data_IF_062490936303
#
_entry.id   IF_062490936303
#
_cell.length_a   1.000
_cell.length_b   1.000
_cell.length_c   1.000
_cell.angle_alpha   90.00
_cell.angle_beta   90.00
_cell.angle_gamma   90.00
#
_symmetry.space_group_name_H-M   'P 1'
#
loop_
_entity.id
_entity.type
_entity.pdbx_description
1 polymer ?
#
# COMPACT_ATOMS: atom_id res chain seq x y z
N UNK A 1 -7.09 10.50 51.52
CA UNK A 1 -6.17 10.31 50.64
C UNK A 1 -6.05 9.83 49.52
N UNK A 2 -7.15 9.48 48.76
CA UNK A 2 -7.12 8.46 47.22
C UNK A 2 -5.72 8.76 47.09
N UNK A 3 -4.68 7.85 46.79
CA UNK A 3 -3.76 7.43 45.91
C UNK A 3 -4.41 6.77 44.66
N UNK A 4 -3.95 7.54 43.45
CA UNK A 4 -4.13 7.12 42.57
C UNK A 4 -2.88 7.12 42.18
N UNK A 5 -2.61 5.78 41.60
CA UNK A 5 -1.35 5.68 40.94
C UNK A 5 -1.37 5.64 39.35
N UNK A 6 -0.70 6.56 38.70
CA UNK A 6 -0.88 6.99 37.48
C UNK A 6 0.54 5.90 36.70
N UNK A 7 0.16 5.19 35.95
CA UNK A 7 1.12 4.20 35.10
C UNK A 7 0.69 4.69 33.60
N UNK A 8 1.98 5.52 33.17
CA UNK A 8 2.06 5.95 31.89
C UNK A 8 2.63 4.61 30.87
N UNK A 9 1.67 4.09 29.90
CA UNK A 9 2.45 2.94 28.92
C UNK A 9 2.17 3.85 27.56
N UNK A 10 3.21 4.47 27.25
CA UNK A 10 3.23 4.85 25.67
C UNK A 10 2.30 6.27 25.90
N UNK A 11 1.23 6.34 25.02
CA UNK A 11 0.31 7.25 24.99
C UNK A 11 -0.54 6.81 25.58
N UNK A 12 -1.02 5.76 26.54
CA UNK A 12 -2.06 5.90 27.53
C UNK A 12 -2.28 5.64 28.87
N UNK A 13 -2.65 6.56 29.40
CA UNK A 13 -2.51 7.24 30.40
C UNK A 13 -3.54 6.18 31.60
N UNK A 14 -3.12 5.61 32.36
CA UNK A 14 -4.26 4.30 33.03
C UNK A 14 -3.86 5.26 34.44
N UNK A 15 -5.27 5.80 34.97
CA UNK A 15 -5.31 6.51 36.45
C UNK A 15 -6.09 5.01 37.30
N UNK A 16 -5.16 4.40 38.11
CA UNK A 16 -5.60 2.95 39.06
C UNK A 16 -5.66 3.34 40.20
N UNK A 17 -7.35 3.55 41.02
CA UNK A 17 -7.12 3.57 42.00
C UNK A 17 -8.14 2.52 42.87
N UNK A 18 -7.94 2.38 44.42
CA UNK A 18 -8.43 1.17 45.02
C UNK A 18 -9.93 0.99 44.39
N UNK A 19 -10.64 1.89 43.46
CA UNK A 19 -12.05 1.44 43.21
C UNK A 19 -12.37 0.90 42.05
N UNK A 20 -11.20 1.57 40.92
CA UNK A 20 -11.39 1.37 39.43
C UNK A 20 -9.84 1.85 38.93
N UNK A 21 -10.06 1.35 37.72
CA UNK A 21 -9.27 2.12 36.46
C UNK A 21 -9.75 2.60 35.21
N UNK A 22 -9.36 4.01 35.24
CA UNK A 22 -9.86 4.46 33.97
C UNK A 22 -8.47 5.12 33.36
N UNK A 23 -8.78 4.46 32.06
CA UNK A 23 -7.53 4.62 31.14
C UNK A 23 -8.10 5.46 30.11
N UNK A 24 -7.45 6.67 30.19
CA UNK A 24 -7.75 8.03 28.69
C UNK A 24 -6.61 7.38 27.46
N UNK A 25 -6.67 6.55 26.44
CA UNK A 25 -6.04 6.36 25.21
C UNK A 25 -6.15 7.86 24.72
N UNK A 26 -5.28 8.75 24.69
CA UNK A 26 -4.99 9.75 23.67
C UNK A 26 -4.82 8.85 22.31
N UNK A 27 -5.65 8.52 21.34
CA UNK A 27 -5.36 8.30 20.18
C UNK A 27 -4.27 9.56 19.55
N UNK A 28 -3.40 10.02 20.42
CA UNK A 28 -2.25 10.01 19.51
C UNK A 28 -1.95 9.35 18.71
N UNK A 29 -2.19 9.98 17.37
CA UNK A 29 -2.35 9.52 15.86
C UNK A 29 -0.76 8.94 16.06
N UNK A 30 -0.58 8.08 15.51
CA UNK A 30 0.73 6.91 15.63
C UNK A 30 2.06 8.52 15.68
N UNK A 31 2.37 8.92 16.56
CA UNK A 31 3.54 10.04 16.50
C UNK A 31 5.26 9.44 16.42
N UNK A 32 5.09 8.36 15.69
CA UNK A 32 6.21 8.43 14.94
C UNK A 32 6.73 7.74 13.75
N UNK A 33 5.47 8.00 13.04
CA UNK A 33 5.29 8.71 11.34
C UNK A 33 5.18 10.18 12.29
N UNK A 34 5.98 10.98 11.82
CA UNK A 34 5.78 12.73 11.30
C UNK A 34 5.22 12.90 10.53
N UNK A 35 3.52 13.16 11.30
CA UNK A 35 2.82 14.02 10.59
C UNK A 35 2.99 14.00 9.35
N UNK A 36 2.64 12.94 7.84
CA UNK A 36 3.04 13.37 6.33
C UNK A 36 2.14 14.68 6.43
N UNK A 37 2.99 16.02 7.11
CA UNK A 37 2.59 17.03 6.70
C UNK A 37 1.73 16.98 5.19
N UNK A 38 0.50 17.56 5.56
CA UNK A 38 0.56 18.03 3.69
C UNK A 38 1.73 18.67 2.99
N UNK A 39 2.35 19.16 4.00
CA UNK A 39 3.92 19.56 3.26
C UNK A 39 4.97 18.86 2.82
N UNK A 40 4.50 17.37 2.69
CA UNK A 40 5.07 16.44 1.99
C UNK A 40 5.42 16.79 0.84
N UNK A 41 4.00 16.96 0.25
CA UNK A 41 4.26 17.44 -1.71
C UNK A 41 4.94 18.50 -1.70
N UNK A 42 5.06 19.34 -0.94
CA UNK A 42 6.19 21.03 -1.09
C UNK A 42 7.64 20.38 -1.41
N UNK A 43 7.88 19.30 -0.78
CA UNK A 43 9.73 18.74 -0.76
C UNK A 43 9.65 17.33 -1.82
N UNK A 44 9.40 17.93 -3.54
CA UNK A 44 9.84 16.82 -4.10
C UNK A 44 11.40 16.96 -4.52
N UNK A 45 12.28 17.95 -4.07
CA UNK A 45 13.25 18.46 -4.19
C UNK A 45 14.30 17.40 -3.25
N UNK A 46 14.31 15.82 -4.09
CA UNK A 46 15.05 14.64 -2.95
C UNK A 46 16.46 15.11 -3.30
N UNK A 47 17.00 16.43 -4.16
CA UNK A 47 18.25 16.36 -4.42
C UNK A 47 19.13 17.14 -3.29
N UNK A 48 18.23 17.58 -2.05
CA UNK A 48 18.56 17.94 -0.98
C UNK A 48 19.84 17.46 -0.06
N UNK A 49 19.29 16.17 -0.25
CA UNK A 49 20.16 15.03 0.35
C UNK A 49 21.53 14.16 0.07
N UNK A 50 22.34 14.54 -0.21
CA UNK A 50 23.41 13.76 -0.36
C UNK A 50 23.97 12.34 0.02
N UNK A 51 23.84 11.65 -0.39
CA UNK A 51 24.54 10.33 0.40
C UNK A 51 25.74 10.04 -0.67
N UNK A 52 26.98 9.62 0.03
CA UNK A 52 27.93 9.36 -0.75
C UNK A 52 28.06 7.62 -0.21
N UNK A 53 28.41 6.98 -1.40
CA UNK A 53 28.92 5.21 -0.92
C UNK A 53 30.41 5.43 -2.17
N UNK A 54 31.46 5.26 -1.50
CA UNK A 54 32.65 5.28 -1.25
C UNK A 54 32.66 6.91 -2.42
N UNK A 55 33.47 6.46 -3.57
CA UNK A 55 33.42 7.83 -4.31
C UNK A 55 32.14 8.57 -5.03
N UNK A 56 31.12 8.05 -5.06
CA UNK A 56 30.00 8.30 -5.87
C UNK A 56 28.76 9.06 -4.99
N UNK A 57 28.75 10.38 -5.34
CA UNK A 57 27.29 10.47 -4.88
C UNK A 57 26.26 10.79 -5.77
N UNK A 58 24.98 9.64 -4.46
CA UNK A 58 23.85 9.17 -4.80
C UNK A 58 22.54 9.86 -4.90
N UNK A 59 22.26 9.97 -6.03
CA UNK A 59 20.82 10.55 -6.11
C UNK A 59 20.07 9.51 -5.19
N UNK A 60 18.78 10.39 -3.96
CA UNK A 60 18.26 9.86 -3.57
C UNK A 60 16.68 9.63 -4.15
N UNK A 61 15.81 8.78 -4.20
CA UNK A 61 14.27 8.55 -4.53
C UNK A 61 13.42 8.56 -3.82
N UNK A 62 13.01 9.44 -3.41
CA UNK A 62 12.64 10.12 -2.66
C UNK A 62 12.76 11.06 -1.38
N UNK A 63 12.36 11.37 -0.19
CA UNK A 63 13.36 11.94 0.50
C UNK A 63 13.83 11.20 1.52
N UNK A 64 13.84 9.91 2.01
CA UNK A 64 14.23 8.90 2.81
C UNK A 64 15.22 7.97 1.80
N UNK A 65 14.82 7.96 0.53
CA UNK A 65 15.52 6.88 -0.66
C UNK A 65 15.01 6.29 -0.61
N UNK A 66 13.67 5.45 -0.39
CA UNK A 66 12.85 4.58 0.25
C UNK A 66 11.87 4.62 -0.61
N UNK A 67 11.25 5.50 -1.19
CA UNK A 67 10.36 5.71 -1.87
C UNK A 67 9.52 4.40 -2.77
N UNK A 68 10.72 3.66 -3.31
CA UNK A 68 9.78 2.42 -4.48
C UNK A 68 9.12 1.31 -3.32
N UNK A 69 10.05 1.45 -2.07
CA UNK A 69 10.02 0.38 -1.02
C UNK A 69 8.46 0.41 -0.29
N UNK A 70 8.25 1.95 -0.10
CA UNK A 70 7.10 2.63 0.54
C UNK A 70 6.17 2.15 -0.44
N UNK A 71 6.24 2.10 -1.49
CA UNK A 71 4.88 2.01 -2.71
C UNK A 71 4.43 0.39 -2.74
N UNK A 72 5.90 -0.38 -2.85
CA UNK A 72 5.65 -1.45 -2.66
C UNK A 72 4.67 -1.97 -1.45
N UNK A 73 5.24 -1.61 -0.03
CA UNK A 73 4.87 -2.03 1.10
C UNK A 73 3.06 -1.50 1.05
N UNK A 74 3.04 -0.37 0.75
CA UNK A 74 1.76 0.43 0.58
C UNK A 74 0.77 -0.86 -0.13
N UNK A 75 1.23 -1.21 -1.71
CA UNK A 75 0.59 -1.49 -2.51
C UNK A 75 0.62 -3.21 -2.10
N UNK A 76 1.45 -4.10 -1.66
CA UNK A 76 0.88 -5.44 -0.99
C UNK A 76 0.43 -5.79 0.38
N UNK A 77 0.41 -4.92 1.37
CA UNK A 77 -0.52 -4.55 2.73
C UNK A 77 -1.83 -3.95 1.94
N UNK A 78 -2.35 -3.72 0.69
CA UNK A 78 -3.61 -3.62 0.55
C UNK A 78 -4.55 -4.58 -0.52
N UNK A 79 -5.36 -4.78 0.01
CA UNK A 79 -6.06 -6.01 -1.18
C UNK A 79 -6.71 -5.98 -2.19
N UNK A 80 -7.15 -4.73 -2.42
CA UNK A 80 -7.39 -4.63 -3.97
C UNK A 80 -5.86 -4.31 -5.35
N UNK A 81 -4.76 -3.27 -4.32
CA UNK A 81 -4.27 -2.95 -5.39
C UNK A 81 -3.41 -3.91 -6.14
N UNK A 82 -2.76 -5.17 -5.56
CA UNK A 82 -1.97 -6.21 -6.17
C UNK A 82 -3.10 -6.65 -7.30
N UNK A 83 -4.25 -6.55 -7.10
CA UNK A 83 -5.24 -7.47 -8.23
C UNK A 83 -5.12 -6.24 -9.26
N UNK A 84 -5.74 -5.36 -9.01
CA UNK A 84 -5.88 -4.23 -10.62
C UNK A 84 -4.34 -4.23 -11.00
N UNK A 85 -3.18 -3.94 -10.33
CA UNK A 85 -2.22 -4.13 -10.84
C UNK A 85 -1.72 -5.67 -11.65
N UNK A 86 -2.19 -6.31 -11.37
CA UNK A 86 -2.18 -7.87 -11.67
C UNK A 86 -2.93 -7.85 -13.40
N UNK A 87 -3.80 -7.39 -13.13
CA UNK A 87 -4.94 -6.77 -14.41
C UNK A 87 -4.49 -6.07 -15.29
N UNK A 88 -3.90 -5.18 -15.50
CA UNK A 88 -3.26 -4.42 -15.97
C UNK A 88 -1.81 -4.70 -16.48
N UNK A 89 -1.47 -5.11 -15.77
CA UNK A 89 0.18 -6.17 -15.99
C UNK A 89 -0.85 -7.08 -17.40
N UNK A 90 -1.43 -8.19 -17.31
CA UNK A 90 -2.21 -9.00 -18.31
C UNK A 90 -2.58 -8.62 -19.78
N UNK A 91 -2.87 -7.08 -19.35
CA UNK A 91 -4.15 -6.36 -20.49
C UNK A 91 -2.85 -5.95 -21.20
N UNK A 92 -1.65 -5.28 -20.72
CA UNK A 92 -0.42 -5.05 -21.15
C UNK A 92 0.27 -6.42 -21.99
N UNK A 93 0.62 -7.48 -21.26
CA UNK A 93 0.88 -8.31 -22.08
C UNK A 93 0.08 -9.08 -23.13
N UNK A 94 -0.97 -9.49 -23.35
CA UNK A 94 -1.76 -10.29 -24.59
C UNK A 94 -1.44 -11.09 -24.53
N UNK A 95 -1.52 -11.68 -25.56
CA UNK A 95 -0.79 -13.06 -26.28
C UNK A 95 0.39 -13.38 -25.85
N UNK A 96 1.56 -12.34 -25.51
CA UNK A 96 2.84 -12.19 -25.15
C UNK A 96 3.64 -11.55 -26.14
N UNK A 97 4.74 -11.74 -26.03
CA UNK A 97 5.66 -10.51 -27.14
C UNK A 97 5.47 -11.33 -28.40
N UNK A 98 6.11 -10.70 -29.50
CA UNK A 98 6.21 -10.74 -31.09
C UNK A 98 6.97 -10.08 -31.70
N UNK A 99 7.92 -11.16 -32.40
CA UNK A 99 8.79 -10.14 -33.51
C UNK A 99 7.82 -9.32 -34.51
N UNK A 100 7.97 -8.06 -34.83
CA UNK A 100 7.10 -7.66 -35.99
C UNK A 100 7.82 -6.52 -37.02
N UNK A 101 7.80 -6.07 -38.09
CA UNK A 101 7.80 -5.30 -39.01
C UNK A 101 7.09 -3.83 -38.56
N UNK A 102 7.30 -2.92 -38.75
CA UNK A 102 6.59 -1.77 -39.17
C UNK A 102 6.57 -1.75 -40.73
N UNK A 103 5.07 -1.83 -41.23
CA UNK A 103 5.19 -1.23 -42.54
C UNK A 103 4.04 -0.36 -42.65
N UNK A 104 3.91 0.53 -43.86
CA UNK A 104 3.22 1.47 -44.31
C UNK A 104 2.11 1.32 -45.39
N UNK A 105 0.78 1.17 -45.02
CA UNK A 105 0.05 0.87 -45.59
C UNK A 105 -1.27 2.45 -45.76
N UNK A 106 -0.65 2.96 -46.76
CA UNK A 106 -1.50 4.10 -47.23
C UNK A 106 -0.53 5.04 -45.74
N UNK A 107 -1.77 5.45 -45.34
CA UNK A 107 -1.49 6.72 -44.24
C UNK A 107 -1.40 5.88 -42.66
N UNK A 108 -1.47 4.53 -42.72
CA UNK A 108 -1.54 3.54 -41.03
C UNK A 108 0.02 3.39 -41.13
N UNK A 109 0.07 3.01 -39.61
CA UNK A 109 1.10 2.21 -40.12
C UNK A 109 1.12 0.56 -39.41
N UNK A 110 1.22 -0.31 -39.36
CA UNK A 110 0.38 -1.74 -39.49
C UNK A 110 1.90 -2.40 -38.65
N UNK A 111 1.71 -3.45 -38.13
CA UNK A 111 2.56 -4.24 -37.48
C UNK A 111 2.41 -5.67 -38.27
N UNK A 112 3.06 -5.95 -38.94
CA UNK A 112 3.22 -7.56 -39.46
C UNK A 112 4.39 -8.42 -39.05
N UNK A 113 3.64 -9.14 -38.11
CA UNK A 113 4.38 -10.37 -37.37
C UNK A 113 5.66 -11.30 -38.37
N UNK A 114 6.46 -11.37 -38.00
CA UNK A 114 7.78 -12.22 -38.97
C UNK A 114 8.50 -12.38 -37.69
N UNK A 115 8.98 -14.28 -38.23
CA UNK A 115 9.77 -14.73 -37.41
C UNK A 115 11.31 -15.10 -37.98
N UNK A 116 12.21 -14.32 -37.10
CA UNK A 116 13.54 -15.10 -37.32
C UNK A 116 14.09 -15.66 -35.93
N UNK A 117 14.70 -16.46 -37.18
CA UNK A 117 14.79 -17.94 -36.01
C UNK A 117 16.33 -17.49 -35.08
N UNK A 118 17.63 -16.65 -35.52
CA UNK A 118 18.82 -16.05 -34.91
C UNK A 118 18.43 -15.43 -34.04
N UNK A 119 17.40 -14.31 -34.16
CA UNK A 119 17.01 -13.16 -32.96
C UNK A 119 15.76 -14.26 -32.17
N UNK A 120 15.22 -14.85 -32.82
CA UNK A 120 14.44 -16.09 -31.39
C UNK A 120 15.40 -17.16 -30.80
N UNK A 121 16.27 -17.43 -31.26
CA UNK A 121 17.26 -18.49 -30.84
C UNK A 121 18.30 -17.06 -29.70
N UNK A 122 18.74 -16.09 -29.70
CA UNK A 122 18.99 -14.90 -28.98
C UNK A 122 18.47 -14.46 -27.74
N UNK A 123 16.77 -14.52 -28.10
CA UNK A 123 16.17 -14.05 -27.03
C UNK A 123 15.55 -15.42 -26.09
N UNK A 124 15.49 -16.96 -26.66
CA UNK A 124 15.49 -17.70 -25.94
C UNK A 124 17.01 -17.73 -24.65
N UNK A 125 18.06 -17.40 -25.05
CA UNK A 125 19.08 -17.60 -24.57
C UNK A 125 18.91 -17.18 -22.90
N UNK A 126 18.53 -16.35 -22.71
CA UNK A 126 18.34 -15.23 -21.48
C UNK A 126 17.12 -15.50 -21.11
N UNK A 127 15.85 -16.01 -21.26
CA UNK A 127 14.29 -16.40 -20.78
C UNK A 127 13.59 -14.72 -21.31
N UNK A 128 13.77 -14.19 -22.34
CA UNK A 128 13.03 -13.27 -22.39
C UNK A 128 11.76 -12.77 -21.89
N UNK A 129 10.91 -13.92 -22.08
CA UNK A 129 9.69 -13.68 -21.48
C UNK A 129 9.31 -13.53 -19.89
N UNK A 130 10.08 -13.98 -19.47
CA UNK A 130 10.52 -14.08 -17.74
C UNK A 130 11.18 -12.42 -17.42
N UNK A 131 12.07 -11.68 -18.10
CA UNK A 131 12.60 -10.81 -18.24
C UNK A 131 11.23 -9.61 -18.72
N UNK A 132 10.88 -9.91 -19.89
CA UNK A 132 9.72 -9.12 -19.77
C UNK A 132 8.53 -8.64 -19.09
N UNK A 133 8.18 -10.20 -18.14
CA UNK A 133 6.84 -10.30 -17.28
C UNK A 133 7.86 -9.10 -16.04
N UNK A 134 8.61 -9.50 -16.09
CA UNK A 134 9.56 -8.14 -14.62
C UNK A 134 9.70 -7.39 -14.77
N UNK A 135 10.07 -7.00 -16.25
CA UNK A 135 10.01 -5.85 -16.86
C UNK A 135 8.29 -4.57 -16.60
N UNK A 136 7.62 -5.51 -17.08
CA UNK A 136 6.16 -4.98 -16.49
C UNK A 136 5.64 -4.63 -15.39
N UNK A 137 5.87 -5.95 -14.35
CA UNK A 137 5.73 -5.45 -12.94
C UNK A 137 6.19 -4.33 -12.68
N UNK A 138 7.56 -4.17 -12.78
CA UNK A 138 8.44 -2.90 -12.48
C UNK A 138 7.41 -1.14 -12.64
N UNK A 139 7.20 -1.75 -14.04
CA UNK A 139 6.71 -0.76 -14.75
C UNK A 139 5.67 0.00 -14.36
N UNK A 140 4.64 -1.58 -14.27
CA UNK A 140 3.43 -1.10 -13.29
C UNK A 140 3.20 -0.39 -12.39
N UNK A 141 4.40 -0.60 -11.17
CA UNK A 141 4.02 -0.42 -9.97
C UNK A 141 5.22 1.31 -9.65
N UNK A 142 6.32 0.99 -10.87
CA UNK A 142 7.24 2.42 -10.68
C UNK A 142 7.44 3.70 -11.55
N UNK A 143 6.42 2.93 -12.55
CA UNK A 143 6.70 3.36 -14.15
C UNK A 143 8.08 3.62 -14.95
N UNK A 144 8.91 2.90 -14.41
CA UNK A 144 9.86 2.75 -14.59
C UNK A 144 10.91 1.50 -14.62
N UNK A 145 11.62 0.77 -15.68
CA UNK A 145 12.67 -0.24 -15.72
C UNK A 145 14.04 0.02 -15.93
N UNK A 146 14.65 -0.76 -15.29
CA UNK A 146 16.37 -0.90 -14.52
C UNK A 146 16.34 -2.49 -15.96
N UNK A 147 17.49 -1.68 -16.84
CA UNK A 147 17.79 -3.28 -17.71
C UNK A 147 19.15 -3.28 -17.83
N UNK A 148 20.23 -4.23 -16.96
CA UNK A 148 22.02 -4.61 -17.34
C UNK A 148 21.98 -5.32 -18.74
N UNK A 149 22.76 -4.74 -19.56
CA UNK A 149 23.40 -5.29 -20.61
C UNK A 149 24.47 -5.90 -20.38
N UNK A 150 24.94 -6.98 -20.72
CA UNK A 150 25.81 -7.71 -20.72
C UNK A 150 26.43 -7.91 -22.28
N UNK A 151 27.92 -7.90 -22.42
CA UNK A 151 28.26 -7.90 -23.36
C UNK A 151 29.03 -9.32 -23.77
N UNK A 152 29.38 -10.26 -24.51
CA UNK A 152 30.26 -11.31 -24.87
C UNK A 152 30.93 -11.95 -24.39
N UNK A 153 31.59 -12.57 -24.32
CA UNK A 153 33.20 -12.95 -24.05
C UNK A 153 34.00 -12.34 -25.15
N UNK A 154 33.33 -12.30 -26.18
CA UNK A 154 34.46 -11.94 -27.53
C UNK A 154 34.60 -10.15 -27.43
N UNK A 155 33.81 -9.47 -26.34
CA UNK A 155 34.21 -8.02 -26.11
C UNK A 155 35.34 -7.96 -25.80
N UNK A 156 36.05 -8.61 -25.24
CA UNK A 156 37.84 -8.75 -24.63
C UNK A 156 38.53 -8.91 -26.11
N UNK A 157 38.17 -9.44 -27.20
CA UNK A 157 38.74 -9.68 -28.43
C UNK A 157 38.11 -8.44 -29.68
N UNK A 158 37.47 -7.64 -29.14
CA UNK A 158 36.92 -6.60 -30.04
C UNK A 158 35.67 -7.22 -30.92
N UNK A 159 35.01 -7.83 -30.76
CA UNK A 159 33.86 -8.81 -31.31
C UNK A 159 32.45 -8.10 -30.23
N UNK A 160 32.04 -7.18 -30.75
CA UNK A 160 30.69 -6.15 -29.90
C UNK A 160 29.44 -7.39 -30.42
N UNK A 161 28.83 -7.89 -29.15
CA UNK A 161 27.88 -8.23 -28.75
C UNK A 161 27.02 -8.41 -28.02
N UNK A 162 25.77 -7.77 -27.59
CA UNK A 162 24.80 -8.15 -26.16
C UNK A 162 24.49 -9.87 -26.28
N UNK A 163 25.12 -10.13 -25.48
CA UNK A 163 24.79 -11.76 -24.87
C UNK A 163 23.68 -11.62 -24.38
N UNK A 164 23.41 -10.97 -23.47
CA UNK A 164 21.90 -10.73 -22.81
C UNK A 164 21.49 -9.74 -21.82
N UNK A 165 20.10 -9.84 -21.39
CA UNK A 165 19.79 -8.36 -20.79
C UNK A 165 19.06 -9.18 -19.51
N UNK A 166 19.62 -8.45 -18.31
CA UNK A 166 19.28 -8.89 -16.77
C UNK A 166 18.53 -7.77 -16.29
N UNK A 167 17.09 -8.33 -16.12
CA UNK A 167 15.97 -7.69 -15.39
C UNK A 167 16.80 -6.58 -13.99
N UNK A 168 16.76 -5.65 -13.17
CA UNK A 168 17.01 -5.39 -12.09
C UNK A 168 16.04 -4.66 -11.37
N UNK A 169 15.28 -5.31 -10.56
CA UNK A 169 14.44 -4.48 -9.82
C UNK A 169 14.49 -3.15 -9.21
N UNK A 170 13.69 -2.19 -9.09
CA UNK A 170 13.87 -0.47 -9.56
C UNK A 170 14.41 -0.51 -7.79
N UNK A 171 13.63 -1.17 -6.84
CA UNK A 171 13.84 -0.60 -5.28
C UNK A 171 15.17 -1.10 -4.98
N UNK A 172 15.85 -1.54 -5.84
CA UNK A 172 17.96 -1.59 -5.29
C UNK A 172 18.37 -0.87 -6.67
N UNK A 173 17.72 -0.21 -7.05
CA UNK A 173 18.79 1.03 -7.66
C UNK A 173 18.30 2.09 -7.46
N UNK A 174 19.75 2.86 -7.74
CA UNK A 174 20.18 4.02 -7.58
C UNK A 174 21.18 4.83 -8.34
N UNK A 175 20.87 5.80 -8.50
CA UNK A 175 21.65 6.71 -10.22
C UNK A 175 22.76 7.37 -8.91
N UNK A 176 24.08 7.47 -9.35
CA UNK A 176 24.70 8.18 -8.77
C UNK A 176 25.66 9.21 -10.09
N UNK A 177 26.81 9.77 -9.47
CA UNK A 177 27.48 10.40 -9.72
C UNK A 177 28.77 10.28 -9.62
N UNK A 178 30.62 10.31 -9.73
CA UNK A 178 31.67 10.71 -9.32
C UNK A 178 31.27 12.08 -7.95
N UNK A 179 31.23 11.61 -6.92
CA UNK A 179 31.20 13.08 -5.87
C UNK A 179 32.09 13.87 -6.55
N UNK A 180 31.31 15.59 -6.27
CA UNK A 180 32.65 16.37 -6.41
C UNK A 180 32.89 16.74 -8.67
N UNK A 181 32.51 15.47 -9.02
CA UNK A 181 31.97 15.81 -10.79
C UNK A 181 31.31 17.38 -10.72
N UNK A 182 31.31 17.59 -12.60
CA UNK A 182 30.04 18.57 -12.56
C UNK A 182 29.55 17.85 -12.93
N UNK A 183 29.26 16.49 -13.37
CA UNK A 183 27.82 15.72 -13.58
C UNK A 183 27.00 15.62 -12.09
N UNK A 184 27.75 15.70 -11.36
CA UNK A 184 27.53 15.54 -9.99
C UNK A 184 26.64 16.91 -9.19
N UNK A 185 27.27 17.94 -9.77
CA UNK A 185 26.58 19.12 -9.47
C UNK A 185 25.76 19.99 -10.38
N UNK A 186 25.61 19.23 -11.76
CA UNK A 186 24.67 19.68 -12.44
C UNK A 186 23.48 18.33 -12.63
N UNK A 187 23.76 17.80 -11.26
CA UNK A 187 22.42 16.35 -11.38
C UNK A 187 22.80 15.42 -12.22
N UNK A 188 23.29 15.04 -13.14
CA UNK A 188 23.53 14.22 -14.02
C UNK A 188 23.75 12.96 -13.75
N UNK A 189 23.21 12.08 -13.54
CA UNK A 189 23.97 10.55 -13.40
C UNK A 189 24.40 10.07 -14.80
N UNK A 190 25.48 9.57 -14.16
CA UNK A 190 26.26 9.04 -15.09
C UNK A 190 26.72 7.57 -14.72
N UNK A 191 26.22 7.01 -13.23
CA UNK A 191 26.17 5.12 -12.58
C UNK A 191 25.09 5.23 -11.98
N UNK A 192 25.00 4.01 -12.16
CA UNK A 192 24.08 3.09 -11.27
C UNK A 192 24.75 2.25 -10.27
N UNK A 193 24.17 2.40 -8.81
CA UNK A 193 24.92 1.36 -7.74
C UNK A 193 23.42 0.62 -7.73
N UNK A 194 23.75 -0.67 -7.59
CA UNK A 194 22.36 -1.83 -7.43
C UNK A 194 23.24 -2.91 -5.96
N UNK A 195 22.14 -2.60 -5.31
CA UNK A 195 22.32 -3.14 -3.84
C UNK A 195 21.90 -4.27 -3.52
N UNK A 196 22.17 -4.86 -2.30
CA UNK A 196 21.55 -6.39 -2.22
C UNK A 196 20.48 -6.43 -1.54
N UNK A 197 20.20 -5.29 -1.10
CA UNK A 197 18.98 -5.26 0.15
C UNK A 197 18.31 -4.16 -0.45
N UNK A 198 16.99 -4.19 -0.29
CA UNK A 198 16.37 -2.91 -0.59
C UNK A 198 15.91 -2.51 0.62
N UNK A 199 15.75 -1.09 0.60
CA UNK A 199 15.30 0.00 1.72
C UNK A 199 16.53 1.16 2.01
N UNK A 200 16.70 1.67 2.97
CA UNK A 200 16.98 3.24 3.50
C UNK A 200 18.50 2.65 3.70
N UNK A 201 18.87 1.24 3.71
CA UNK A 201 20.45 1.16 3.88
C UNK A 201 21.13 0.92 2.76
N UNK A 202 21.76 2.05 1.89
CA UNK A 202 22.74 2.71 1.99
C UNK A 202 23.69 2.99 2.82
N UNK A 203 23.97 2.01 3.63
CA UNK A 203 24.78 2.21 5.04
C UNK A 203 26.19 1.80 4.46
N UNK A 204 27.34 2.31 4.36
CA UNK A 204 28.64 2.31 3.81
C UNK A 204 29.45 0.54 3.73
N UNK A 205 29.08 -0.25 4.47
CA UNK A 205 29.39 -1.59 4.80
C UNK A 205 29.10 -2.96 3.70
N UNK A 206 27.59 -2.28 2.85
CA UNK A 206 27.16 -3.00 2.06
C UNK A 206 27.35 -2.49 0.69
N UNK A 207 28.42 -2.31 -0.05
CA UNK A 207 28.57 -2.07 -1.57
C UNK A 207 27.72 -3.06 -2.46
N UNK A 208 26.85 -2.06 -2.94
CA UNK A 208 26.40 -2.71 -4.45
C UNK A 208 27.20 -2.33 -5.33
N UNK A 209 27.29 -3.49 -6.32
CA UNK A 209 28.08 -3.15 -7.64
C UNK A 209 27.55 -1.66 -8.21
N UNK A 210 28.28 -1.51 -8.58
CA UNK A 210 28.21 0.10 -9.84
C UNK A 210 28.44 -0.01 -11.18
N UNK A 211 27.61 0.31 -11.91
CA UNK A 211 27.59 0.02 -13.15
C UNK A 211 27.91 1.57 -13.90
N UNK A 212 28.34 1.61 -15.71
CA UNK A 212 27.98 3.07 -15.68
C UNK A 212 26.31 2.89 -16.26
N UNK A 213 26.18 3.90 -16.63
CA UNK A 213 24.63 4.02 -17.61
C UNK A 213 25.15 3.80 -18.70
N UNK A 214 24.01 3.28 -19.02
CA UNK A 214 24.17 3.05 -20.95
C UNK A 214 24.53 4.10 -21.78
N UNK A 215 25.32 4.38 -23.07
CA UNK A 215 25.46 5.32 -23.61
C UNK A 215 25.25 4.81 -24.98
N UNK A 216 23.86 5.48 -25.21
CA UNK A 216 23.48 5.73 -26.76
C UNK A 216 24.50 5.56 -28.20
N UNK A 217 25.03 6.76 -27.48
CA UNK A 217 26.59 6.93 -28.99
C UNK A 217 27.48 6.14 -28.81
N UNK A 218 28.15 5.23 -27.65
CA UNK A 218 28.82 4.12 -27.47
C UNK A 218 28.56 3.31 -26.91
N UNK A 219 27.28 2.79 -27.40
CA UNK A 219 26.43 1.25 -26.87
C UNK A 219 27.52 0.17 -26.18
N UNK A 220 29.08 -0.07 -27.07
CA UNK A 220 30.10 -1.09 -26.79
C UNK A 220 31.33 -0.73 -25.90
N UNK A 221 30.55 0.48 -25.14
CA UNK A 221 32.14 1.18 -24.08
C UNK A 221 32.50 0.55 -23.15
N UNK A 222 31.63 -0.19 -22.65
CA UNK A 222 31.42 -0.91 -21.35
C UNK A 222 30.76 -2.29 -21.57
N UNK A 223 31.60 -3.46 -20.65
CA UNK A 223 31.25 -4.80 -20.40
C UNK A 223 30.12 -4.79 -19.96
N UNK A 224 29.74 -4.39 -19.07
CA UNK A 224 28.45 -4.41 -18.41
C UNK A 224 27.91 -2.50 -18.48
N UNK A 225 26.95 -2.79 -18.83
CA UNK A 225 26.14 -1.18 -18.55
C UNK A 225 24.44 -1.57 -18.50
N UNK A 226 24.53 -0.02 -17.33
CA UNK A 226 23.06 -0.45 -16.95
C UNK A 226 21.93 1.04 -17.84
N UNK A 227 20.48 0.37 -18.36
CA UNK A 227 19.83 1.00 -18.97
C UNK A 227 18.88 1.74 -17.82
N UNK A 228 18.58 2.40 -17.63
CA UNK A 228 17.10 3.27 -17.04
C UNK A 228 16.14 3.62 -17.62
N UNK A 229 15.00 2.93 -18.42
CA UNK A 229 14.09 3.77 -18.91
C UNK A 229 12.59 3.35 -18.24
N UNK A 230 12.22 5.14 -18.43
CA UNK A 230 11.10 5.73 -17.38
C UNK A 230 10.21 6.41 -18.13
N UNK A 231 8.97 6.76 -17.46
CA UNK A 231 8.06 7.74 -17.99
C UNK A 231 8.84 9.52 -17.07
N UNK A 232 8.49 10.02 -18.51
CA UNK A 232 9.02 11.16 -17.45
C UNK A 232 7.71 12.29 -16.55
N UNK A 233 8.03 12.31 -14.83
CA UNK A 233 7.41 13.00 -14.22
C UNK A 233 8.24 14.60 -14.90
N UNK A 234 6.44 15.95 -14.78
CA UNK A 234 7.17 16.49 -14.87
C UNK A 234 7.54 17.10 -13.72
N UNK A 235 9.14 18.42 -14.00
CA UNK A 235 9.78 18.81 -12.48
C UNK A 235 10.69 17.64 -11.93
N UNK A 236 10.39 16.38 -11.92
CA UNK A 236 11.72 15.41 -11.95
C UNK A 236 12.27 14.58 -13.11
N UNK A 237 13.54 15.37 -12.36
CA UNK A 237 14.31 14.86 -13.71
C UNK A 237 15.16 13.36 -13.46
N UNK A 238 15.37 12.93 -12.40
CA UNK A 238 16.59 11.88 -12.11
C UNK A 238 15.72 10.28 -11.89
N UNK A 239 14.28 10.37 -11.52
CA UNK A 239 13.55 9.26 -11.18
C UNK A 239 12.01 9.51 -11.79
N UNK A 240 11.42 8.92 -11.77
CA UNK A 240 9.49 8.79 -12.40
C UNK A 240 8.81 9.13 -10.55
N UNK A 241 8.08 9.75 -10.48
CA UNK A 241 7.20 9.68 -9.95
C UNK A 241 6.03 8.93 -10.29
N UNK A 242 5.54 7.94 -10.28
CA UNK A 242 4.13 6.90 -10.72
C UNK A 242 3.21 7.73 -10.04
N UNK A 243 2.02 7.02 -11.63
CA UNK A 243 0.68 8.10 -10.84
C UNK A 243 -0.18 7.49 -9.33
N UNK A 244 0.42 6.21 -9.49
CA UNK A 244 0.16 5.74 -7.94
C UNK A 244 0.63 6.29 -6.59
N UNK A 245 1.05 7.39 -6.93
CA UNK A 245 1.97 8.33 -5.70
C UNK A 245 0.92 8.96 -5.05
N UNK A 246 -0.28 9.46 -6.21
CA UNK A 246 -0.81 10.62 -5.17
C UNK A 246 -2.29 9.54 -4.58
N UNK A 247 -2.38 8.25 -5.00
CA UNK A 247 -3.24 7.40 -4.29
C UNK A 247 -2.74 7.18 -3.01
N UNK A 248 -1.76 7.13 -2.78
CA UNK A 248 -0.95 6.28 -1.21
C UNK A 248 -1.89 6.19 -0.10
N UNK A 249 -2.40 7.56 -0.19
CA UNK A 249 -2.79 7.51 1.25
C UNK A 249 -4.62 7.08 1.38
N UNK A 250 -5.26 6.96 0.04
CA UNK A 250 -6.27 6.02 -0.24
C UNK A 250 -6.23 4.89 0.42
N UNK A 251 -4.66 4.49 -0.42
CA UNK A 251 -4.39 2.61 0.01
C UNK A 251 -4.54 2.61 1.18
N UNK A 252 -3.47 3.50 1.91
CA UNK A 252 -3.41 3.16 3.63
C UNK A 252 -5.16 3.21 4.11
N UNK A 253 -5.89 3.81 3.71
CA UNK A 253 -6.76 4.43 4.28
C UNK A 253 -7.87 3.03 3.73
N UNK A 254 -8.13 2.72 2.67
CA UNK A 254 -8.64 1.52 2.05
C UNK A 254 -7.95 0.59 3.11
N UNK A 255 -6.74 0.12 3.44
CA UNK A 255 -6.41 -0.56 4.06
C UNK A 255 -6.73 -0.74 5.60
N UNK A 256 -6.36 0.12 6.28
CA UNK A 256 -6.85 0.54 7.54
C UNK A 256 -8.50 0.72 8.35
N UNK A 257 -9.62 0.45 7.05
CA UNK A 257 -10.78 0.91 7.33
C UNK A 257 -11.12 -0.93 7.69
N UNK A 258 -10.32 -2.09 7.60
CA UNK A 258 -11.31 -3.22 7.55
C UNK A 258 -10.72 -3.34 9.40
N UNK A 259 -9.41 -2.95 9.49
CA UNK A 259 -8.80 -2.95 10.49
C UNK A 259 -9.44 -2.52 11.48
N UNK A 260 -10.16 -1.35 11.53
CA UNK A 260 -11.05 -0.28 12.37
C UNK A 260 -12.05 -0.75 12.77
N UNK A 261 -12.82 -1.30 11.61
CA UNK A 261 -13.99 -2.13 11.97
C UNK A 261 -13.66 -3.80 12.65
N UNK A 262 -12.52 -4.53 12.44
CA UNK A 262 -12.50 -5.49 13.21
C UNK A 262 -12.02 -4.50 15.09
N UNK A 263 -11.34 -3.77 15.13
CA UNK A 263 -10.90 -3.64 16.26
C UNK A 263 -12.27 -2.98 16.85
N UNK A 264 -13.13 -2.55 16.48
CA UNK A 264 -14.50 -1.97 16.88
C UNK A 264 -15.65 -3.22 17.23
N UNK A 265 -15.34 -4.40 16.43
CA UNK A 265 -16.23 -5.36 17.00
C UNK A 265 -15.64 -6.37 17.92
N UNK A 266 -13.91 -6.64 17.76
CA UNK A 266 -13.48 -7.27 18.83
C UNK A 266 -13.63 -6.78 20.33
N UNK A 267 -12.87 -5.57 20.62
CA UNK A 267 -12.93 -4.67 21.82
C UNK A 267 -14.41 -4.49 22.30
N UNK A 268 -15.57 -4.54 21.09
CA UNK A 268 -16.58 -4.54 21.98
C UNK A 268 -16.53 -2.58 23.08
N UNK A 269 -16.13 -1.85 22.64
CA UNK A 269 -15.35 -0.94 23.83
C UNK A 269 -16.17 0.24 23.81
N UNK A 270 -17.20 -0.08 23.55
CA UNK A 270 -18.36 1.15 24.14
C UNK A 270 -19.05 0.84 25.31
N UNK A 271 -18.86 1.36 26.62
CA UNK A 271 -19.48 1.98 26.97
C UNK A 271 -21.11 1.69 27.20
N UNK A 272 -21.63 0.78 27.14
CA UNK A 272 -22.59 0.42 26.75
C UNK A 272 -24.01 1.08 27.71
N UNK A 273 -22.94 1.61 29.15
CA UNK A 273 -23.73 1.88 29.96
C UNK A 273 -23.27 2.75 31.23
N UNK A 274 -23.91 4.28 31.70
CA UNK A 274 -23.32 4.72 32.97
C UNK A 274 -23.82 4.33 33.90
N UNK A 275 -23.36 3.99 34.92
CA UNK A 275 -23.80 3.43 36.44
C UNK A 275 -23.83 4.67 37.39
N UNK A 276 -24.47 4.90 37.75
CA UNK A 276 -24.63 5.94 39.06
C UNK A 276 -25.25 5.55 40.24
N UNK A 277 -24.29 5.35 41.02
CA UNK A 277 -24.49 4.70 42.46
C UNK A 277 -24.91 5.90 43.46
N UNK A 278 -25.11 5.78 44.42
CA UNK A 278 -25.74 6.89 45.28
C UNK A 278 -24.71 6.83 46.57
N UNK A 279 -24.08 7.77 47.10
CA UNK A 279 -22.82 7.67 47.93
C UNK A 279 -23.60 7.28 49.46
N UNK A 280 -24.27 7.37 49.89
CA UNK A 280 -25.71 7.04 50.99
C UNK A 280 -25.92 5.35 51.35
N UNK A 281 -25.58 5.22 49.89
CA UNK A 281 -25.92 3.13 49.42
C UNK A 281 -23.90 2.94 50.19
N UNK A 282 -23.11 3.10 49.83
CA UNK A 282 -22.00 2.48 50.21
C UNK A 282 -21.91 2.82 51.52
N UNK A 283 -22.04 4.31 52.47
CA UNK A 283 -22.07 4.25 53.61
C UNK A 283 -22.70 3.43 54.41
N UNK A 284 -23.45 3.06 54.26
CA UNK A 284 -24.51 2.20 55.36
C UNK A 284 -23.96 0.72 54.63
N UNK A 285 -23.87 0.60 54.04
CA UNK A 285 -22.86 -0.27 53.30
C UNK A 285 -21.05 -0.91 53.91
N UNK A 286 -20.91 -0.02 54.25
CA UNK A 286 -19.87 0.94 54.92
C UNK A 286 -19.79 0.16 56.79
N UNK A 287 -21.41 0.92 57.31
CA UNK A 287 -21.44 0.46 58.58
C UNK A 287 -21.99 -0.96 58.79
N UNK A 288 -22.59 -1.31 58.07
CA UNK A 288 -22.61 -2.54 58.01
C UNK A 288 -21.53 -3.82 57.98
N UNK A 289 -21.17 -3.58 57.24
CA UNK A 289 -19.32 -4.43 57.55
C UNK A 289 -18.75 -4.04 58.51
N UNK A 290 -18.72 -2.63 59.19
CA UNK A 290 -17.94 -2.67 60.24
C UNK A 290 -18.44 -3.68 61.65
N UNK A 291 -20.14 -3.37 61.52
CA UNK A 291 -20.93 -3.72 62.47
C UNK A 291 -20.84 -5.52 62.83
N UNK A 292 -21.03 -6.28 61.82
CA UNK A 292 -20.95 -7.48 60.92
C UNK A 292 -19.06 -8.17 61.73
N UNK A 293 -18.15 -7.06 61.27
CA UNK A 293 -16.96 -7.29 61.62
C UNK A 293 -16.60 -7.44 63.41
N UNK A 294 -17.57 -6.31 63.88
CA UNK A 294 -17.74 -6.17 65.78
C UNK A 294 -18.23 -7.49 66.57
N UNK A 295 -19.28 -7.84 65.42
CA UNK A 295 -19.90 -9.34 65.89
C UNK A 295 -19.48 -10.52 65.94
N UNK A 296 -18.35 -10.11 64.76
CA UNK A 296 -17.31 -11.54 64.68
C UNK A 296 -15.98 -11.40 65.15
N UNK A 297 -15.63 -10.34 66.01
CA UNK A 297 -14.53 -10.29 66.80
C UNK A 297 -13.06 -10.22 65.89
N UNK A 298 -13.90 -9.35 64.50
CA UNK A 298 -12.76 -9.16 63.44
C UNK A 298 -12.51 -7.86 63.66
N UNK A 299 -11.15 -7.39 63.20
CA UNK A 299 -11.06 -5.94 62.81
C UNK A 299 -11.61 -5.39 61.68
N UNK A 300 -12.19 -4.22 61.28
CA UNK A 300 -12.18 -3.88 59.92
C UNK A 300 -11.44 -3.01 59.31
N UNK A 301 -11.12 -3.83 58.01
CA UNK A 301 -10.27 -3.11 56.80
C UNK A 301 -10.85 -2.43 55.75
N UNK A 302 -10.36 -1.03 55.46
CA UNK A 302 -11.02 -0.55 54.35
C UNK A 302 -11.16 -1.24 52.74
N UNK A 303 -9.74 -2.20 53.06
CA UNK A 303 -9.83 -3.71 51.90
C UNK A 303 -11.05 -4.36 51.69
N UNK A 304 -12.04 -4.45 52.63
CA UNK A 304 -13.42 -5.41 53.04
C UNK A 304 -14.35 -4.66 52.00
N UNK A 305 -14.30 -3.62 52.32
CA UNK A 305 -14.82 -2.36 51.46
C UNK A 305 -14.76 -2.55 50.05
N UNK A 306 -13.45 -2.48 49.64
CA UNK A 306 -13.01 -2.53 48.29
C UNK A 306 -13.75 -3.48 47.84
N UNK A 307 -13.27 -4.97 48.39
CA UNK A 307 -13.76 -6.30 47.75
C UNK A 307 -15.02 -6.28 47.94
N UNK A 308 -16.15 -6.01 48.45
CA UNK A 308 -17.00 -5.87 48.50
C UNK A 308 -17.59 -5.03 47.05
N UNK A 309 -17.20 -4.02 47.04
CA UNK A 309 -17.63 -2.80 45.67
C UNK A 309 -16.97 -3.56 44.44
N UNK A 310 -16.32 -4.50 44.29
CA UNK A 310 -15.98 -4.41 43.07
C UNK A 310 -16.95 -6.18 43.22
N UNK A 311 -17.12 -6.61 44.14
CA UNK A 311 -18.11 -7.87 43.68
C UNK A 311 -19.43 -7.75 43.84
N UNK A 312 -20.02 -6.54 43.76
CA UNK A 312 -20.71 -6.01 43.43
C UNK A 312 -21.47 -5.29 41.85
N UNK A 313 -19.60 -4.84 41.51
CA UNK A 313 -19.63 -4.45 40.27
C UNK A 313 -19.74 -5.73 39.31
N UNK A 314 -18.73 -6.42 39.58
CA UNK A 314 -18.51 -7.62 38.93
C UNK A 314 -20.04 -8.67 38.35
N UNK A 315 -21.21 -8.43 39.36
CA UNK A 315 -22.23 -9.05 39.21
C UNK A 315 -22.85 -7.95 38.43
N UNK A 316 -23.31 -6.71 38.29
CA UNK A 316 -23.96 -6.19 37.56
C UNK A 316 -23.31 -6.29 36.08
N UNK A 317 -21.90 -5.98 35.89
CA UNK A 317 -20.74 -6.52 34.97
C UNK A 317 -21.84 -7.67 33.74
N UNK A 318 -21.86 -8.88 35.11
CA UNK A 318 -22.17 -10.12 34.69
C UNK A 318 -23.76 -10.20 33.84
N UNK A 319 -24.46 -9.32 34.29
CA UNK A 319 -26.31 -9.08 34.29
C UNK A 319 -25.86 -8.06 32.95
N UNK A 320 -24.94 -7.12 32.88
CA UNK A 320 -25.37 -6.28 31.60
C UNK A 320 -24.47 -6.29 30.39
N UNK A 321 -23.21 -7.34 30.94
CA UNK A 321 -22.66 -7.58 29.50
C UNK A 321 -22.62 -9.27 29.05
N UNK A 322 -23.18 -10.24 29.71
CA UNK A 322 -23.40 -11.36 29.15
C UNK A 322 -24.47 -11.48 28.30
N UNK A 323 -23.82 -12.41 27.09
CA UNK A 323 -24.98 -12.97 25.51
C UNK A 323 -26.19 -13.49 26.04
N UNK A 324 -25.83 -14.28 27.25
CA UNK A 324 -26.57 -15.21 27.29
C UNK A 324 -27.70 -14.57 28.32
N UNK A 325 -27.82 -13.12 28.79
CA UNK A 325 -28.56 -12.20 29.56
C UNK A 325 -29.18 -11.12 28.93
N UNK A 326 -29.37 -11.59 27.25
CA UNK A 326 -30.41 -10.65 26.74
C UNK A 326 -31.59 -10.81 27.17
N UNK A 327 -32.25 -9.79 27.70
CA UNK A 327 -33.64 -9.92 28.26
C UNK A 327 -34.04 -9.79 29.92
N UNK A 328 -32.71 -10.04 30.75
CA UNK A 328 -32.83 -9.92 31.64
C UNK A 328 -32.91 -8.78 32.33
N UNK A 329 -33.63 -8.57 33.72
CA UNK A 329 -34.23 -7.14 33.71
C UNK A 329 -33.33 -6.90 35.19
N UNK A 330 -32.88 -5.74 35.31
CA UNK A 330 -32.16 -5.20 36.84
C UNK A 330 -33.52 -4.21 37.30
N UNK A 331 -33.88 -4.91 38.31
CA UNK A 331 -34.50 -3.96 39.43
C UNK A 331 -33.68 -3.63 40.43
N UNK A 332 -34.08 -1.94 41.13
CA UNK A 332 -33.65 -1.00 42.21
C UNK A 332 -34.48 -0.61 42.51
N UNK A 333 -34.70 -0.67 43.86
CA UNK A 333 -35.79 0.29 44.54
C UNK A 333 -34.70 1.23 45.32
N UNK A 334 -35.62 2.33 45.00
CA UNK A 334 -35.29 3.75 45.31
C UNK A 334 -35.54 4.04 46.99
N UNK A 335 -34.27 4.41 47.41
CA UNK A 335 -34.26 4.71 48.70
C UNK A 335 -34.97 6.40 48.70
N UNK A 336 -36.03 6.67 49.46
CA UNK A 336 -36.20 8.04 49.49
C UNK A 336 -35.73 8.76 51.10
N UNK A 337 -34.81 9.42 51.34
CA UNK A 337 -33.85 10.44 52.60
C UNK A 337 -34.79 11.72 52.78
N UNK A 338 -35.12 11.98 53.72
CA UNK A 338 -35.10 13.45 53.89
C UNK A 338 -33.72 14.09 54.38
N UNK A 339 -33.49 15.20 53.54
CA UNK A 339 -32.00 15.80 53.43
C UNK A 339 -33.01 17.69 54.21
N UNK A 340 -33.28 17.60 55.66
CA UNK A 340 -34.21 18.88 56.38
C UNK A 340 -35.78 18.85 55.63
N UNK A 341 -36.26 19.76 55.17
CA UNK A 341 -37.30 19.71 54.37
C UNK A 341 -37.54 19.32 52.86
N UNK A 342 -36.45 18.98 52.15
CA UNK A 342 -36.29 18.28 50.67
C UNK A 342 -36.38 16.91 50.89
N UNK A 343 -37.25 16.18 50.15
CA UNK A 343 -37.09 14.91 50.14
C UNK A 343 -36.18 14.82 48.56
N UNK A 344 -35.15 13.74 48.76
CA UNK A 344 -34.28 13.36 47.98
C UNK A 344 -34.71 12.02 47.58
N UNK A 345 -34.67 11.44 46.18
CA UNK A 345 -34.29 10.04 46.03
C UNK A 345 -33.05 9.82 45.62
N UNK A 346 -32.44 8.13 46.35
CA UNK A 346 -31.48 8.14 46.42
C UNK A 346 -31.76 6.77 46.05
N UNK A 347 -31.23 6.46 44.57
CA UNK A 347 -31.00 5.28 43.57
C UNK A 347 -30.50 5.09 42.86
N UNK A 348 -30.02 3.78 42.08
CA UNK A 348 -28.97 3.28 40.85
C UNK A 348 -29.97 4.11 39.91
N UNK A 349 -29.06 4.71 39.00
CA UNK A 349 -29.44 5.32 38.01
C UNK A 349 -28.44 4.28 36.87
N UNK A 350 -29.06 3.88 35.54
CA UNK A 350 -28.40 3.11 34.76
C UNK A 350 -29.00 3.43 33.42
N UNK A 351 -27.72 4.00 32.71
CA UNK A 351 -28.19 4.77 31.40
C UNK A 351 -27.55 4.14 30.63
N UNK A 352 -28.53 3.81 29.15
CA UNK A 352 -27.39 3.05 28.33
C UNK A 352 -26.81 4.13 27.68
N UNK A 353 -25.56 4.43 27.19
CA UNK A 353 -24.82 5.19 26.42
C UNK A 353 -25.39 5.03 24.68
N UNK A 354 -26.46 6.03 24.51
CA UNK A 354 -26.63 5.91 23.22
C UNK A 354 -25.36 6.36 22.41
N UNK A 355 -24.99 5.21 21.32
CA UNK A 355 -23.99 5.13 20.42
C UNK A 355 -24.31 5.25 19.24
N UNK A 356 -24.19 6.07 18.28
CA UNK A 356 -24.73 6.23 16.82
C UNK A 356 -23.88 5.28 16.04
N UNK A 357 -23.77 3.56 16.62
CA UNK A 357 -22.67 2.62 15.90
C UNK A 357 -23.09 2.52 14.79
N UNK A 358 -24.39 2.73 13.92
CA UNK A 358 -24.50 2.64 12.82
C UNK A 358 -24.19 3.18 11.62
N UNK A 359 -24.53 4.73 12.20
CA UNK A 359 -23.81 5.85 11.12
C UNK A 359 -22.32 5.95 11.07
N UNK A 360 -21.80 5.23 12.40
CA UNK A 360 -20.09 5.07 12.47
C UNK A 360 -19.76 3.98 11.40
N UNK A 361 -20.02 3.13 11.50
CA UNK A 361 -20.16 1.71 10.94
C UNK A 361 -20.42 2.30 8.81
N UNK A 362 -21.66 2.82 8.67
CA UNK A 362 -21.87 3.60 7.83
C UNK A 362 -20.97 4.19 6.76
N UNK A 363 -20.59 5.25 8.03
CA UNK A 363 -19.95 5.77 6.92
C UNK A 363 -18.55 5.29 6.94
N UNK A 364 -17.69 4.47 7.56
CA UNK A 364 -16.53 3.91 7.10
C UNK A 364 -16.98 3.30 6.05
N UNK A 365 -17.74 2.43 5.80
CA UNK A 365 -18.47 1.43 4.65
C UNK A 365 -17.65 2.38 3.47
N UNK A 366 -18.57 3.73 3.56
CA UNK A 366 -19.16 4.75 2.41
C UNK A 366 -16.97 5.26 2.34
N UNK A 367 -16.66 5.61 3.00
CA UNK A 367 -15.43 5.89 3.23
C UNK A 367 -14.32 4.85 2.42
N UNK A 368 -14.57 3.39 2.50
CA UNK A 368 -13.68 2.31 2.32
C UNK A 368 -14.04 2.24 0.57
N UNK A 369 -15.51 2.81 0.07
CA UNK A 369 -16.27 2.60 -0.79
C UNK A 369 -15.00 3.68 -1.95
N UNK A 370 -14.93 4.97 -1.28
CA UNK A 370 -14.33 5.81 -2.18
C UNK A 370 -12.87 5.79 -2.16
N UNK A 371 -12.31 4.92 -1.18
CA UNK A 371 -10.71 4.85 -1.22
C UNK A 371 -10.64 3.80 -2.52
N UNK A 372 -11.36 2.25 -2.54
CA UNK A 372 -11.49 1.61 -3.54
C UNK A 372 -11.32 2.11 -4.63
N UNK A 373 -12.64 2.83 -4.73
CA UNK A 373 -12.78 3.97 -6.11
C UNK A 373 -11.33 4.94 -7.07
N UNK A 374 -10.84 5.73 -5.91
CA UNK A 374 -9.73 6.22 -6.04
C UNK A 374 -8.63 6.10 -6.41
N UNK A 375 -8.43 4.39 -5.49
CA UNK A 375 -7.31 3.66 -5.93
C UNK A 375 -7.60 2.82 -7.39
N UNK A 376 -8.82 2.67 -7.78
CA UNK A 376 -8.92 2.07 -9.42
C UNK A 376 -8.76 3.19 -10.35
N UNK A 377 -8.80 4.49 -10.01
CA UNK A 377 -8.76 5.90 -11.00
C UNK A 377 -7.29 5.72 -10.92
N UNK A 378 -6.48 5.97 -9.90
CA UNK A 378 -5.09 6.38 -9.83
C UNK A 378 -4.16 5.08 -10.90
N UNK A 379 -4.83 3.86 -10.66
CA UNK A 379 -4.10 2.94 -11.83
C UNK A 379 -4.36 3.10 -13.30
N UNK A 380 -5.57 3.77 -13.34
CA UNK A 380 -5.85 4.24 -15.16
C UNK A 380 -6.65 2.60 -15.56
N UNK A 381 -7.16 2.12 -14.63
CA UNK A 381 -8.10 1.19 -14.93
C UNK A 381 -9.83 1.74 -15.14
N UNK A 382 -10.31 1.34 -16.31
CA UNK A 382 -11.72 1.51 -15.91
C UNK A 382 -12.34 0.87 -15.01
N UNK A 383 -13.47 1.13 -14.15
CA UNK A 383 -14.17 0.79 -13.37
C UNK A 383 -14.55 -0.97 -13.58
N UNK A 384 -15.10 -1.06 -15.09
CA UNK A 384 -15.55 -2.17 -15.87
C UNK A 384 -14.47 -3.27 -15.68
N UNK A 385 -13.49 -2.59 -16.09
CA UNK A 385 -12.11 -3.68 -16.15
C UNK A 385 -11.32 -3.89 -15.05
N UNK A 386 -11.47 -3.20 -13.86
CA UNK A 386 -11.12 -3.47 -12.29
C UNK A 386 -11.83 -4.31 -11.42
N UNK A 387 -13.19 -4.31 -11.95
CA UNK A 387 -14.27 -4.89 -11.17
C UNK A 387 -14.56 -4.19 -9.64
N UNK A 388 -14.26 -3.04 -10.05
CA UNK A 388 -14.67 -1.87 -9.01
C UNK A 388 -15.66 -1.09 -9.41
N UNK A 389 -17.19 -1.43 -8.54
CA UNK A 389 -18.13 -0.59 -8.88
C UNK A 389 -18.60 -0.21 -7.65
N UNK A 390 -19.00 1.17 -7.50
CA UNK A 390 -19.37 2.14 -6.31
C UNK A 390 -20.86 1.88 -5.91
N UNK A 391 -21.53 1.16 -6.97
CA UNK A 391 -23.22 0.54 -6.55
C UNK A 391 -22.89 -0.73 -6.22
N UNK A 392 -21.85 -1.44 -6.33
CA UNK A 392 -22.15 -3.22 -6.27
C UNK A 392 -22.85 -3.81 -7.30
N UNK A 393 -23.27 -2.83 -8.37
CA UNK A 393 -23.74 -3.21 -9.54
C UNK A 393 -22.88 -3.91 -10.43
N UNK A 394 -23.11 -5.08 -11.11
CA UNK A 394 -22.18 -5.47 -12.21
C UNK A 394 -22.59 -5.13 -13.43
N UNK A 395 -20.84 -4.24 -13.77
CA UNK A 395 -21.12 -3.47 -15.48
C UNK A 395 -21.27 -4.74 -16.04
N UNK A 396 -22.50 -3.54 -17.31
CA UNK A 396 -22.42 -4.48 -18.06
C UNK A 396 -21.73 -5.16 -19.25
N UNK A 397 -21.85 -6.48 -19.80
CA UNK A 397 -20.79 -6.89 -20.57
C UNK A 397 -20.34 -6.32 -22.07
N UNK A 398 -21.14 -5.23 -22.65
CA UNK A 398 -20.93 -4.08 -23.56
C UNK A 398 -20.05 -2.87 -22.66
N UNK A 399 -20.26 -2.76 -21.28
CA UNK A 399 -19.50 -1.76 -20.91
C UNK A 399 -17.64 -3.04 -20.63
N UNK A 400 -17.86 -3.71 -20.46
CA UNK A 400 -16.19 -4.34 -20.03
C UNK A 400 -16.18 -4.79 -21.73
N UNK A 401 -16.49 -4.71 -22.27
CA UNK A 401 -16.06 -4.57 -24.13
C UNK A 401 -15.67 -3.38 -24.81
N UNK A 402 -16.58 -2.39 -24.74
CA UNK A 402 -15.50 -1.08 -24.78
C UNK A 402 -14.69 -0.95 -23.94
N UNK A 403 -14.21 -0.66 -22.76
CA UNK A 403 -13.64 -0.22 -21.86
C UNK A 403 -12.19 -0.88 -22.54
N UNK A 404 -12.05 -2.30 -22.46
CA UNK A 404 -11.22 -3.14 -23.28
C UNK A 404 -10.79 -2.41 -24.62
N UNK A 405 -11.60 -2.37 -25.34
CA UNK A 405 -11.43 -1.79 -26.65
C UNK A 405 -10.64 -0.31 -26.64
N UNK A 406 -10.94 0.70 -25.90
CA UNK A 406 -10.51 1.97 -25.80
C UNK A 406 -9.33 1.65 -25.07
N UNK A 407 -9.26 0.65 -23.78
CA UNK A 407 -7.78 0.48 -23.37
C UNK A 407 -6.68 0.10 -23.90
N UNK A 408 -6.84 -0.93 -25.28
CA UNK A 408 -6.22 -1.54 -26.03
C UNK A 408 -5.85 -0.33 -27.15
N UNK A 409 -6.29 0.57 -27.26
CA UNK A 409 -6.42 1.86 -28.27
C UNK A 409 -5.38 3.05 -27.79
N UNK A 410 -5.64 3.11 -26.26
CA UNK A 410 -5.03 4.34 -25.85
C UNK A 410 -3.73 4.07 -24.88
N UNK A 411 -3.75 2.92 -24.29
CA UNK A 411 -2.92 2.59 -22.48
C UNK A 411 -1.74 2.02 -22.51
N UNK A 412 -1.42 1.13 -24.31
CA UNK A 412 -0.54 0.40 -24.62
C UNK A 412 0.16 0.96 -25.21
N UNK A 413 0.79 1.97 -25.86
CA UNK A 413 1.56 2.18 -26.68
C UNK A 413 3.09 2.76 -25.92
N UNK A 414 2.45 3.76 -25.33
CA UNK A 414 4.07 4.19 -24.32
C UNK A 414 4.72 2.73 -23.00
N UNK A 415 3.33 2.25 -22.48
CA UNK A 415 4.08 1.05 -21.52
C UNK A 415 4.90 0.40 -22.56
N UNK A 416 4.53 -0.08 -23.61
CA UNK A 416 5.22 -0.94 -24.34
C UNK A 416 6.40 -0.50 -24.86
N UNK A 417 6.15 0.73 -25.38
CA UNK A 417 7.89 1.73 -25.79
C UNK A 417 8.91 1.65 -24.72
N UNK A 418 8.53 1.74 -23.18
CA UNK A 418 9.36 2.04 -21.94
C UNK A 418 9.69 0.46 -21.37
N UNK A 419 9.03 -0.61 -21.69
CA UNK A 419 9.40 -1.56 -20.94
C UNK A 419 10.22 -2.41 -21.97
N UNK A 420 10.23 -2.52 -23.68
CA UNK A 420 11.01 -2.99 -24.58
C UNK A 420 11.95 -2.70 -25.32
N UNK A 421 11.98 -0.95 -24.47
CA UNK A 421 12.92 -0.56 -24.99
C UNK A 421 14.40 -0.90 -25.08
N UNK A 422 14.94 -0.99 -24.20
CA UNK A 422 15.80 -2.41 -23.77
C UNK A 422 16.15 -3.32 -24.71
N UNK A 423 15.50 -4.36 -24.72
CA UNK A 423 15.55 -5.30 -25.74
C UNK A 423 15.55 -4.91 -27.33
N UNK A 424 14.67 -3.89 -27.85
CA UNK A 424 14.63 -3.31 -29.16
C UNK A 424 15.73 -2.85 -29.10
N UNK A 425 16.65 -2.09 -28.16
CA UNK A 425 17.82 -1.92 -28.73
C UNK A 425 18.74 -2.40 -28.86
N UNK A 426 18.88 -3.41 -28.31
CA UNK A 426 19.93 -5.23 -27.94
C UNK A 426 19.65 -6.20 -29.59
N UNK A 427 18.15 -5.73 -29.70
CA UNK A 427 18.05 -6.16 -31.21
C UNK A 427 18.54 -5.73 -32.22
N UNK A 428 18.32 -4.46 -32.20
CA UNK A 428 18.85 -3.20 -33.23
C UNK A 428 20.63 -3.53 -33.44
N UNK A 429 21.40 -3.43 -32.24
CA UNK A 429 22.74 -3.40 -32.15
C UNK A 429 23.11 -5.03 -32.97
N UNK A 430 22.65 -5.78 -32.45
CA UNK A 430 22.66 -6.92 -32.57
C UNK A 430 22.59 -7.39 -33.79
N UNK A 431 21.60 -7.50 -34.42
CA UNK A 431 20.95 -7.65 -35.69
C UNK A 431 20.27 -6.38 -36.72
N UNK A 432 21.58 -5.66 -36.94
CA UNK A 432 20.96 -3.88 -37.82
C UNK A 432 20.26 -4.36 -39.19
N UNK A 433 20.85 -5.75 -39.76
CA UNK A 433 20.26 -5.87 -40.88
C UNK A 433 18.65 -6.34 -41.42
N UNK A 434 17.88 -7.12 -39.68
CA UNK A 434 16.85 -7.73 -39.64
C UNK A 434 15.55 -6.87 -39.75
N UNK A 435 15.89 -5.29 -39.01
CA UNK A 435 14.71 -4.34 -38.97
C UNK A 435 13.76 -4.90 -38.54
N UNK A 436 13.81 -5.84 -37.31
CA UNK A 436 12.32 -6.23 -36.63
C UNK A 436 12.43 -5.46 -34.76
N UNK A 437 11.51 -5.57 -34.64
CA UNK A 437 11.02 -5.23 -33.04
C UNK A 437 10.29 -6.04 -32.47
N UNK A 438 10.37 -6.21 -30.87
CA UNK A 438 9.48 -7.21 -30.37
C UNK A 438 8.26 -6.46 -29.71
N UNK A 439 7.60 -6.74 -29.33
CA UNK A 439 6.05 -5.93 -29.03
C UNK A 439 5.21 -7.04 -28.71
N UNK A 440 4.01 -6.47 -27.82
CA UNK A 440 2.67 -7.34 -27.21
C UNK A 440 2.24 -7.29 -28.39
N UNK A 441 1.64 -8.48 -28.43
CA UNK A 441 0.64 -8.82 -29.57
C UNK A 441 -0.78 -8.92 -28.86
N UNK A 442 -1.57 -8.29 -29.63
CA UNK A 442 -3.31 -8.36 -28.44
C UNK A 442 -4.48 -8.19 -29.59
N UNK A 443 -5.30 -9.38 -29.24
CA UNK A 443 -6.05 -9.46 -30.17
C UNK A 443 -7.67 -8.97 -29.42
N UNK A 444 -7.89 -8.20 -30.42
CA UNK A 444 -9.19 -7.49 -30.42
C UNK A 444 -10.78 -8.29 -29.61
N UNK A 445 -11.27 -8.24 -29.23
CA UNK A 445 -12.65 -8.77 -28.55
C UNK A 445 -13.55 -8.15 -29.40
N UNK A 446 -14.31 -8.93 -30.06
CA UNK A 446 -15.52 -8.61 -30.70
C UNK A 446 -16.67 -9.23 -30.62
N UNK A 447 -18.11 -8.58 -30.65
CA UNK A 447 -18.98 -9.22 -30.18
C UNK A 447 -19.50 -10.11 -31.05
N UNK A 448 -19.82 -11.45 -30.43
CA UNK A 448 -20.36 -12.51 -31.03
C UNK A 448 -21.93 -12.16 -32.03
N UNK A 449 -22.16 -11.16 -32.04
CA UNK A 449 -23.45 -10.67 -33.32
C UNK A 449 -22.42 -10.00 -34.59
N UNK A 450 -21.35 -9.95 -34.41
CA UNK A 450 -20.74 -9.09 -35.62
C UNK A 450 -19.83 -10.40 -36.23
N UNK A 451 -19.73 -11.67 -35.79
CA UNK A 451 -18.99 -12.37 -36.39
C UNK A 451 -20.21 -13.72 -36.81
N UNK A 452 -19.44 -14.10 -38.58
CA UNK A 452 -20.17 -14.95 -39.41
C UNK A 452 -20.16 -16.58 -38.41
N UNK A 453 -21.09 -17.29 -38.88
CA UNK A 453 -21.27 -18.43 -38.00
C UNK A 453 -19.90 -19.41 -38.08
N UNK A 454 -19.32 -19.17 -39.37
CA UNK A 454 -17.82 -19.59 -39.69
C UNK A 454 -17.31 -19.05 -38.40
N UNK A 455 -16.69 -18.08 -38.66
CA UNK A 455 -15.82 -17.38 -37.70
C UNK A 455 -15.85 -17.43 -35.93
N UNK A 456 -17.33 -18.15 -35.47
CA UNK A 456 -17.77 -18.32 -34.23
C UNK A 456 -17.01 -19.75 -33.54
N UNK A 457 -16.72 -20.35 -34.34
CA UNK A 457 -16.54 -21.80 -34.64
C UNK A 457 -14.71 -22.06 -34.37
N UNK A 458 -13.78 -21.00 -35.03
CA UNK A 458 -12.50 -21.55 -34.97
C UNK A 458 -12.31 -20.35 -33.44
N UNK A 459 -13.38 -20.13 -32.82
CA UNK A 459 -12.58 -19.11 -31.39
C UNK A 459 -13.16 -20.10 -30.31
N UNK A 460 -13.31 -21.26 -30.61
CA UNK A 460 -13.84 -22.55 -29.76
C UNK A 460 -12.18 -23.43 -29.22
#
# INVERSE_FOLDING_TARGET
MSRYREIQEGSDVIYVSDVGAVSFSTIQSPRGEKETDIRTFDSLAWNDRIYNIGDYAVFPYGDTNDLPDIIRDVIYNNYIAPGLLTKKRNLLWGNGPRLYREEYEGNQIIRVLERNKEIESWLESFDYESYLLKCLKDYNHIESVTTKFELGKGFDFGKNFISKLEHIPVNKVRKAALSGSTNHIEGNPTHVIVNKVSGNVFTANEFGKVYPLFDYRNPYKYKNSVMYSNEYSFGIDIYTLPDIFGALEWLRRSTATPLILKAFTDNSINLKFHVESPQLYWDRKKEDLKRKCEESGLEYNDSMMVAYTRKVFDKITSVLSGADNSGKMWHTIKLTGTDGEDLKEYGWTIKAIDQNVKDFITAQIDVSKRADYAVGASVGLHSALGNISETGKSDSGSEQLYAHQTYLATNINVPEIITTKAINTAIKLNFPEADLKIGFHHVGVRRQQNETPSERLINQ
#
